data_IF_858575259460
#
_entry.id   IF_858575259460
#
_cell.length_a   1.000
_cell.length_b   1.000
_cell.length_c   1.000
_cell.angle_alpha   90.00
_cell.angle_beta   90.00
_cell.angle_gamma   90.00
#
_symmetry.space_group_name_H-M   'P 1'
#
loop_
_entity.id
_entity.type
_entity.pdbx_description
1 polymer ?
#
# COMPACT_ATOMS: atom_id res chain seq x y z
N UNK A 1 -14.03 29.14 0.83
CA UNK A 1 -12.20 29.07 0.13
C UNK A 1 -11.94 27.77 0.27
N UNK A 2 -11.53 27.22 1.73
CA UNK A 2 -10.97 25.48 1.70
C UNK A 2 -12.22 24.85 0.41
N UNK A 3 -12.84 24.84 0.00
CA UNK A 3 -13.56 23.87 -0.60
C UNK A 3 -12.79 23.87 -1.93
N UNK A 4 -12.41 25.30 -2.52
CA UNK A 4 -11.99 25.45 -4.27
C UNK A 4 -10.55 25.18 -4.32
N UNK A 5 -10.09 25.20 -2.65
CA UNK A 5 -8.76 24.68 -2.90
C UNK A 5 -8.53 23.31 -2.88
N UNK A 6 -9.20 22.45 -2.17
CA UNK A 6 -9.11 21.37 -2.36
C UNK A 6 -9.65 20.64 -3.20
N UNK A 7 -10.62 21.06 -4.21
CA UNK A 7 -11.25 20.67 -5.64
C UNK A 7 -9.83 21.25 -6.39
N UNK A 8 -9.17 22.01 -6.45
CA UNK A 8 -8.32 22.68 -7.14
C UNK A 8 -6.75 21.63 -7.07
N UNK A 9 -6.54 20.95 -6.04
CA UNK A 9 -5.43 20.36 -5.69
C UNK A 9 -5.84 19.02 -6.05
N UNK A 10 -7.16 18.34 -5.80
CA UNK A 10 -7.34 17.19 -6.36
C UNK A 10 -7.31 16.88 -8.13
N UNK A 11 -7.72 18.35 -8.41
CA UNK A 11 -7.89 18.12 -10.19
C UNK A 11 -6.32 18.38 -10.48
N UNK A 12 -5.62 18.75 -9.76
CA UNK A 12 -3.75 19.28 -10.12
C UNK A 12 -2.99 17.80 -9.82
N UNK A 13 -3.95 16.90 -8.66
CA UNK A 13 -2.77 15.35 -8.93
C UNK A 13 -3.58 14.45 -9.94
N UNK A 14 -4.57 14.88 -9.97
CA UNK A 14 -5.15 13.85 -11.20
C UNK A 14 -4.78 14.33 -12.48
N UNK A 15 -4.55 15.45 -13.16
CA UNK A 15 -4.04 15.66 -14.65
C UNK A 15 -2.22 15.35 -14.28
N UNK A 16 -1.44 15.76 -12.90
CA UNK A 16 -0.49 14.76 -12.47
C UNK A 16 0.29 13.35 -12.82
N UNK A 17 -0.91 12.39 -12.55
CA UNK A 17 -1.27 11.26 -12.67
C UNK A 17 -1.40 11.06 -13.93
N UNK A 18 -2.56 11.03 -14.65
CA UNK A 18 -2.73 10.94 -16.09
C UNK A 18 -1.67 11.53 -16.88
N UNK A 19 -1.13 12.73 -17.03
CA UNK A 19 0.60 12.97 -17.25
C UNK A 19 1.49 11.88 -17.18
N UNK A 20 1.22 11.47 -16.32
CA UNK A 20 2.74 10.11 -15.78
C UNK A 20 2.22 8.70 -16.55
N UNK A 21 0.86 8.30 -16.63
CA UNK A 21 0.69 7.01 -17.28
C UNK A 21 0.15 7.80 -18.79
N UNK A 22 0.27 8.91 -19.31
CA UNK A 22 0.09 8.95 -20.76
C UNK A 22 1.31 9.66 -21.57
N UNK A 23 2.03 9.87 -20.92
CA UNK A 23 3.30 10.22 -21.12
C UNK A 23 4.51 9.34 -21.54
N UNK A 24 4.93 9.13 -23.12
CA UNK A 24 5.53 7.80 -23.58
C UNK A 24 6.84 7.98 -23.41
N UNK A 25 7.35 9.25 -22.96
CA UNK A 25 8.81 9.68 -22.78
C UNK A 25 9.61 8.78 -22.12
N UNK A 26 9.22 7.43 -21.30
CA UNK A 26 9.64 6.35 -20.62
C UNK A 26 10.13 5.35 -21.82
N UNK A 27 10.91 5.85 -23.51
CA UNK A 27 10.92 5.00 -23.94
C UNK A 27 12.16 4.15 -23.98
N UNK A 28 12.64 4.52 -22.90
CA UNK A 28 14.30 4.29 -22.61
C UNK A 28 14.46 3.22 -20.67
N UNK A 29 12.73 3.17 -20.24
CA UNK A 29 13.24 2.24 -19.30
C UNK A 29 12.31 1.66 -19.01
N UNK A 30 13.14 0.32 -19.07
CA UNK A 30 13.01 -1.07 -18.64
C UNK A 30 11.37 -1.04 -17.41
N UNK A 31 10.52 -0.29 -16.97
CA UNK A 31 9.32 -0.47 -16.29
C UNK A 31 8.52 -0.90 -17.31
N UNK A 32 7.98 -1.96 -17.30
CA UNK A 32 6.57 -2.68 -17.97
C UNK A 32 5.77 -2.29 -17.50
N UNK A 33 4.82 -1.61 -17.99
CA UNK A 33 3.13 -0.95 -17.49
C UNK A 33 2.47 -2.15 -17.03
N UNK A 34 2.52 -3.50 -17.26
CA UNK A 34 2.00 -4.07 -17.31
C UNK A 34 2.33 -4.73 -16.04
N UNK A 35 3.44 -4.80 -15.63
CA UNK A 35 4.29 -5.33 -14.57
C UNK A 35 3.91 -4.63 -13.38
N UNK A 36 3.64 -3.10 -13.13
CA UNK A 36 3.62 -2.11 -12.70
C UNK A 36 2.20 -2.20 -11.95
N UNK A 37 1.38 -2.45 -13.00
CA UNK A 37 0.05 -2.46 -12.66
C UNK A 37 -0.42 -4.20 -11.85
N UNK A 38 0.07 -5.17 -12.35
CA UNK A 38 0.13 -5.95 -11.58
C UNK A 38 0.40 -6.19 -9.92
N UNK A 39 1.44 -5.73 -9.85
CA UNK A 39 1.98 -5.25 -8.67
C UNK A 39 1.16 -4.19 -8.05
N UNK A 40 0.10 -3.52 -8.38
CA UNK A 40 -0.23 -2.29 -7.74
C UNK A 40 -1.49 -3.09 -7.31
N UNK A 41 -2.30 -3.80 -8.14
CA UNK A 41 -3.60 -4.58 -8.01
C UNK A 41 -3.12 -5.78 -7.15
N UNK A 42 -2.32 -6.23 -7.16
CA UNK A 42 -2.13 -7.06 -5.94
C UNK A 42 -1.60 -6.83 -4.76
N UNK A 43 -0.91 -5.48 -4.40
CA UNK A 43 -0.86 -4.49 -3.23
C UNK A 43 -2.41 -4.62 -2.47
N UNK A 44 -3.08 -3.43 -3.53
CA UNK A 44 -4.07 -3.52 -3.42
C UNK A 44 -5.21 -4.99 -2.76
N UNK A 45 -4.97 -5.47 -3.35
CA UNK A 45 -5.97 -6.85 -2.54
C UNK A 45 -5.66 -7.18 -1.70
N UNK A 46 -4.35 -7.18 -1.42
CA UNK A 46 -3.58 -7.49 -0.23
C UNK A 46 -3.98 -6.53 1.07
N UNK A 47 -4.08 -5.38 0.70
CA UNK A 47 -4.12 -4.44 1.33
C UNK A 47 -5.85 -4.09 2.08
N UNK A 48 -7.24 -4.77 0.93
CA UNK A 48 -7.81 -4.93 1.36
C UNK A 48 -8.19 -6.29 2.03
N UNK A 49 -8.08 -7.02 1.36
CA UNK A 49 -7.60 -8.78 2.48
C UNK A 49 -7.78 -8.62 4.56
N UNK A 50 -6.49 -7.63 4.40
CA UNK A 50 -5.77 -7.60 6.07
C UNK A 50 -6.76 -6.51 6.15
N UNK A 51 -7.66 -5.87 5.89
CA UNK A 51 -8.52 -4.81 6.19
C UNK A 51 -9.56 -5.28 6.69
N UNK A 52 -9.99 -6.42 6.11
CA UNK A 52 -11.40 -7.15 6.45
C UNK A 52 -10.82 -8.64 7.31
N UNK A 53 -9.45 -8.53 7.06
CA UNK A 53 -9.05 -9.45 8.68
C UNK A 53 -9.07 -8.71 9.93
N UNK A 54 -8.30 -7.87 9.97
CA UNK A 54 -8.15 -6.73 11.11
C UNK A 54 -9.76 -6.23 11.82
N UNK A 55 -10.90 -5.81 10.40
CA UNK A 55 -11.79 -5.84 11.05
C UNK A 55 -12.98 -6.97 11.84
N UNK A 56 -12.54 -8.15 11.25
CA UNK A 56 -13.20 -9.55 11.66
C UNK A 56 -12.79 -9.74 12.81
N UNK A 57 -10.92 -9.65 13.43
CA UNK A 57 -10.82 -9.99 14.57
C UNK A 57 -11.21 -9.04 15.68
N UNK A 58 -11.93 -7.87 15.34
CA UNK A 58 -11.82 -6.93 16.28
C UNK A 58 -13.19 -6.36 16.65
N UNK A 59 -14.33 -7.83 16.49
CA UNK A 59 -15.19 -7.08 16.35
C UNK A 59 -16.12 -7.29 17.86
N UNK A 60 -15.56 -8.69 18.90
CA UNK A 60 -15.92 -8.56 19.90
C UNK A 60 -15.08 -7.48 20.70
N UNK A 61 -13.49 -7.25 20.35
CA UNK A 61 -12.89 -6.61 21.43
C UNK A 61 -12.16 -5.50 20.51
N UNK A 62 -11.89 -4.37 20.54
CA UNK A 62 -11.34 -3.74 19.50
C UNK A 62 -10.02 -3.63 19.81
N UNK A 63 -9.36 -4.11 18.55
CA UNK A 63 -8.07 -4.40 18.82
C UNK A 63 -6.95 -3.14 18.04
N UNK A 64 -7.32 -2.36 17.84
CA UNK A 64 -6.72 -0.95 17.22
C UNK A 64 -6.74 -0.10 18.66
N UNK A 65 -5.93 0.77 18.70
CA UNK A 65 -6.20 1.73 19.78
C UNK A 65 -5.64 3.04 19.11
N UNK A 66 -6.39 4.22 19.73
CA UNK A 66 -5.20 5.54 19.37
C UNK A 66 -4.80 5.59 20.28
N UNK A 67 -2.96 6.26 19.53
CA UNK A 67 -1.89 6.99 19.86
C UNK A 67 -2.15 8.03 20.91
N UNK A 68 -2.53 7.66 21.99
CA UNK A 68 -2.89 8.76 22.78
C UNK A 68 -2.67 8.60 24.09
N UNK A 69 -2.12 9.33 25.63
CA UNK A 69 -2.20 8.56 26.93
C UNK A 69 -3.64 8.06 27.31
N UNK A 70 -4.65 8.33 26.77
CA UNK A 70 -5.93 7.39 27.35
C UNK A 70 -6.20 6.61 26.70
N UNK A 71 -5.16 6.06 25.42
CA UNK A 71 -5.48 4.61 24.44
C UNK A 71 -6.85 3.95 24.27
N UNK A 72 -7.67 5.22 24.32
CA UNK A 72 -8.88 4.77 23.30
C UNK A 72 -8.72 3.67 22.41
N UNK A 73 -10.16 2.83 22.42
CA UNK A 73 -9.92 2.30 21.52
C UNK A 73 -10.42 2.74 19.96
N UNK A 74 -10.06 2.14 18.46
CA UNK A 74 -10.52 3.18 17.33
C UNK A 74 -11.56 2.56 17.15
N UNK A 75 -12.45 3.89 16.73
CA UNK A 75 -13.65 3.17 16.20
C UNK A 75 -13.85 1.99 15.09
N UNK A 76 -14.81 0.64 15.46
CA UNK A 76 -14.86 0.07 14.74
C UNK A 76 -15.77 0.42 13.79
N UNK A 77 -15.10 1.06 12.60
CA UNK A 77 -15.54 0.95 10.91
C UNK A 77 -14.23 0.77 10.01
N UNK A 78 -15.04 0.24 9.10
CA UNK A 78 -14.00 -0.57 8.22
C UNK A 78 -12.98 0.16 7.44
N UNK A 79 -13.72 1.78 7.59
CA UNK A 79 -12.45 2.74 6.92
C UNK A 79 -11.28 2.49 7.31
N UNK A 80 -11.67 2.61 8.96
CA UNK A 80 -10.62 2.75 9.95
C UNK A 80 -9.72 1.41 9.89
N UNK A 81 -9.90 0.48 9.52
CA UNK A 81 -9.20 -0.67 9.38
C UNK A 81 -8.40 -1.07 7.97
N UNK A 82 -9.05 -0.03 6.83
CA UNK A 82 -8.70 -0.34 5.63
C UNK A 82 -7.83 1.11 5.48
N UNK A 83 -7.61 2.16 6.22
CA UNK A 83 -6.32 3.22 6.61
C UNK A 83 -5.56 2.74 7.14
N UNK A 84 -5.76 1.80 7.97
CA UNK A 84 -4.54 0.74 9.45
C UNK A 84 -3.77 0.14 8.18
N UNK A 85 -4.26 -1.27 7.33
CA UNK A 85 -3.92 -2.26 6.80
C UNK A 85 -3.08 -1.16 5.42
N UNK A 86 -3.78 0.16 5.02
CA UNK A 86 -2.93 0.71 4.17
C UNK A 86 -1.69 1.44 5.00
N UNK A 87 -1.69 1.72 5.38
CA UNK A 87 -0.13 2.39 6.10
C UNK A 87 0.62 1.24 6.99
N UNK A 88 0.42 0.41 7.06
CA UNK A 88 0.92 -1.12 6.98
C UNK A 88 1.21 -1.64 6.05
N UNK A 89 0.70 -2.00 5.16
CA UNK A 89 1.48 -2.41 3.72
C UNK A 89 2.25 -1.47 2.78
N UNK A 90 2.55 -0.16 2.93
CA UNK A 90 3.04 0.63 2.43
C UNK A 90 3.92 1.16 2.99
N UNK A 91 4.00 0.80 4.62
CA UNK A 91 5.20 1.02 5.76
C UNK A 91 5.62 2.14 5.49
N UNK A 92 4.33 2.67 5.81
CA UNK A 92 4.44 4.28 6.29
C UNK A 92 4.19 4.53 7.78
N UNK A 93 3.34 3.74 8.29
CA UNK A 93 3.61 3.80 10.03
C UNK A 93 3.51 4.70 10.47
N UNK A 94 2.36 5.78 10.58
CA UNK A 94 2.32 7.18 10.79
C UNK A 94 2.30 6.99 12.54
N UNK A 95 1.64 6.00 13.17
CA UNK A 95 2.36 5.40 14.44
C UNK A 95 0.81 6.27 15.22
N UNK A 96 -0.29 6.61 14.30
CA UNK A 96 -1.95 7.00 14.53
C UNK A 96 -2.81 5.86 15.68
N UNK A 97 -2.92 4.89 14.80
CA UNK A 97 -3.35 3.97 15.40
C UNK A 97 -2.32 2.57 15.80
N UNK A 98 -2.41 2.00 16.46
CA UNK A 98 -1.23 0.59 17.19
C UNK A 98 -2.27 -0.64 17.71
N UNK A 99 -1.79 -1.36 16.90
CA UNK A 99 -1.81 -2.94 16.99
C UNK A 99 -2.11 -3.06 18.46
N UNK A 100 -2.89 -3.90 18.92
CA UNK A 100 -2.94 -4.70 20.28
C UNK A 100 -3.60 -6.19 20.15
N UNK A 101 -3.28 -7.13 21.14
CA UNK A 101 -3.39 -8.78 21.06
C UNK A 101 -2.81 -9.16 19.66
N UNK A 102 -3.47 -10.39 18.95
CA UNK A 102 -3.24 -11.10 18.49
C UNK A 102 -3.14 -10.23 16.78
N UNK A 103 -3.62 -9.19 16.56
CA UNK A 103 -3.23 -8.69 15.19
C UNK A 103 -2.12 -7.91 14.88
N UNK A 104 -1.43 -7.89 16.09
CA UNK A 104 0.38 -7.20 16.15
C UNK A 104 0.96 -8.50 14.80
N UNK A 105 0.64 -9.53 15.12
CA UNK A 105 1.43 -10.77 14.15
C UNK A 105 0.82 -10.50 12.97
N UNK A 106 -0.48 -10.60 12.81
CA UNK A 106 -0.87 -10.09 11.31
C UNK A 106 0.07 -9.08 10.80
N UNK A 107 -0.27 -8.00 11.01
CA UNK A 107 0.19 -6.43 11.39
C UNK A 107 2.12 -6.42 10.65
N UNK A 108 2.93 -7.37 11.36
CA UNK A 108 4.03 -7.68 10.85
C UNK A 108 4.31 -8.67 9.69
N UNK A 109 3.00 -9.06 9.35
CA UNK A 109 3.60 -9.90 8.28
C UNK A 109 2.88 -9.16 7.15
N UNK A 110 2.26 -8.51 7.35
CA UNK A 110 1.17 -7.52 6.10
C UNK A 110 2.89 -6.65 5.75
N UNK A 111 3.29 -6.12 6.98
CA UNK A 111 4.68 -5.26 6.52
C UNK A 111 5.39 -6.19 6.13
N UNK A 112 5.66 -7.11 6.11
CA UNK A 112 6.73 -7.83 5.77
C UNK A 112 6.61 -8.50 4.14
N UNK A 113 5.29 -8.40 3.80
CA UNK A 113 4.90 -8.88 2.17
C UNK A 113 4.64 -7.39 1.85
N UNK A 114 4.68 -6.38 2.14
CA UNK A 114 4.39 -5.24 2.04
C UNK A 114 5.66 -4.69 1.03
N UNK A 115 7.25 -4.99 2.15
CA UNK A 115 8.08 -5.00 1.83
C UNK A 115 8.80 -5.39 0.61
N UNK A 116 8.74 -7.13 1.05
CA UNK A 116 9.30 -8.12 0.02
C UNK A 116 8.68 -8.45 -1.04
N UNK A 117 7.18 -8.11 -1.53
CA UNK A 117 6.43 -8.68 -2.66
C UNK A 117 7.10 -7.20 -4.13
N UNK A 118 7.11 -6.04 -3.51
CA UNK A 118 7.81 -5.23 -4.54
C UNK A 118 9.25 -5.34 -4.82
N UNK A 119 10.15 -5.89 -3.77
CA UNK A 119 11.38 -6.27 -3.75
C UNK A 119 11.97 -7.40 -4.97
N UNK A 120 11.06 -8.74 -4.70
CA UNK A 120 11.18 -10.05 -5.34
C UNK A 120 10.96 -9.54 -6.40
N UNK A 121 9.72 -8.78 -6.47
CA UNK A 121 9.27 -8.14 -7.94
C UNK A 121 10.40 -7.74 -8.92
N UNK A 122 10.96 -6.91 -8.09
CA UNK A 122 12.15 -5.94 -9.04
C UNK A 122 13.43 -6.46 -9.19
N UNK A 123 13.95 -7.89 -8.01
CA UNK A 123 14.65 -8.71 -8.49
C UNK A 123 14.16 -9.54 -10.07
N UNK A 124 13.78 -9.40 -9.88
CA UNK A 124 12.85 -10.64 -10.89
C UNK A 124 13.16 -9.99 -12.19
N UNK A 125 12.85 -8.70 -12.32
CA UNK A 125 12.98 -8.17 -13.55
C UNK A 125 14.34 -8.29 -13.80
N UNK A 126 14.98 -7.78 -12.79
CA UNK A 126 16.67 -7.16 -13.08
C UNK A 126 17.43 -8.73 -13.38
N UNK A 127 17.00 -10.32 -12.90
CA UNK A 127 17.41 -11.45 -13.47
C UNK A 127 16.91 -11.88 -14.97
N UNK A 128 16.01 -11.03 -15.58
CA UNK A 128 15.14 -11.75 -16.84
C UNK A 128 16.04 -11.06 -17.78
N UNK A 129 17.07 -10.13 -17.31
CA UNK A 129 17.92 -9.16 -18.15
C UNK A 129 19.32 -9.78 -18.24
N UNK A 130 19.67 -10.18 -17.25
CA UNK A 130 20.78 -10.86 -16.64
C UNK A 130 21.03 -12.57 -17.78
N UNK A 131 19.88 -12.97 -18.16
CA UNK A 131 19.75 -14.07 -19.49
C UNK A 131 19.79 -13.59 -20.61
N UNK A 132 18.72 -12.97 -21.07
CA UNK A 132 18.58 -11.88 -22.66
C UNK A 132 19.74 -11.58 -22.65
N UNK A 133 20.90 -10.63 -21.99
CA UNK A 133 22.37 -10.34 -22.57
C UNK A 133 23.05 -11.35 -22.67
N UNK A 134 23.18 -12.39 -21.95
CA UNK A 134 24.17 -14.08 -22.34
C UNK A 134 23.60 -14.36 -23.46
N UNK A 135 22.71 -14.74 -24.06
CA UNK A 135 21.68 -15.41 -25.19
C UNK A 135 22.74 -14.66 -26.53
N UNK A 136 22.29 -13.42 -26.53
CA UNK A 136 23.43 -12.28 -27.36
C UNK A 136 24.94 -12.44 -27.26
N UNK A 137 25.49 -12.44 -27.05
CA UNK A 137 27.46 -12.59 -26.79
C UNK A 137 27.39 -13.70 -27.10
#
# INVERSE_FOLDING_TARGET
MASIVTIGAIIFILVNLIYFFKDKHFKYSYFSTTLFYKLFFVLLSIMIAFAVLYYALSFENPMLRVSSPSGKPVEHTFLNYLYYSGVTILSVGYGDYIPTGHIRFFALLEAAIGLLLPTAYFMKVLESKGKENKENE
#
